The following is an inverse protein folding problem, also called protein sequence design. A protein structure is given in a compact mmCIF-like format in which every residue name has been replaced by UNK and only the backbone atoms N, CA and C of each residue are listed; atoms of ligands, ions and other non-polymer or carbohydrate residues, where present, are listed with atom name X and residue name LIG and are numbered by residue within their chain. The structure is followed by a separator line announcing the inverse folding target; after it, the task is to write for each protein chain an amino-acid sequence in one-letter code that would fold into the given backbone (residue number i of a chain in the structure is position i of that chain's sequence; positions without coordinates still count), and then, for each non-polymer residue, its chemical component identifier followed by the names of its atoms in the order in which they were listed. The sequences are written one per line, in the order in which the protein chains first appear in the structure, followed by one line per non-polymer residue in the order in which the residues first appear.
data_IF_361246435437
#
_entry.id   IF_361246435437
#
_cell.length_a   1.000
_cell.length_b   1.000
_cell.length_c   1.000
_cell.angle_alpha   90.00
_cell.angle_beta   90.00
_cell.angle_gamma   90.00
#
_symmetry.space_group_name_H-M   'P 1'
#
loop_
_entity.id
_entity.type
_entity.pdbx_description
1 polymer ?
#
# COMPACT_ATOMS: atom_id res chain seq x y z
N UNK A 1 -5.96 7.20 -22.94
CA UNK A 1 -5.13 6.49 -21.56
C UNK A 1 -4.87 4.90 -22.26
N UNK A 2 -5.71 3.93 -23.19
CA UNK A 2 -5.59 2.70 -23.80
C UNK A 2 -4.70 2.64 -24.69
N UNK A 3 -4.83 3.68 -25.62
CA UNK A 3 -3.23 3.33 -26.31
C UNK A 3 -2.14 4.25 -25.91
N UNK A 4 -1.65 4.48 -24.64
CA UNK A 4 -0.70 5.12 -23.93
C UNK A 4 -0.16 3.66 -23.29
N UNK A 5 1.37 3.64 -23.75
CA UNK A 5 2.57 2.81 -22.52
C UNK A 5 2.25 3.29 -21.11
N UNK A 6 2.79 2.12 -20.29
CA UNK A 6 2.29 2.35 -18.92
C UNK A 6 2.97 3.74 -18.49
N UNK A 7 4.62 4.13 -18.71
CA UNK A 7 4.51 5.41 -18.27
C UNK A 7 4.32 6.69 -18.62
N UNK A 8 3.69 7.09 -20.22
CA UNK A 8 2.81 7.75 -20.31
C UNK A 8 1.54 7.95 -19.63
N UNK A 9 0.78 6.91 -19.50
CA UNK A 9 -0.45 6.81 -18.54
C UNK A 9 0.03 7.27 -17.12
N UNK A 10 0.94 6.89 -16.33
CA UNK A 10 1.21 7.45 -15.26
C UNK A 10 1.62 8.93 -15.04
N UNK A 11 2.50 9.48 -16.61
CA UNK A 11 2.62 11.15 -16.81
C UNK A 11 1.67 11.79 -16.79
N UNK A 12 0.39 11.00 -17.24
CA UNK A 12 -0.89 11.86 -18.09
C UNK A 12 -1.84 11.21 -16.22
N UNK A 13 -1.56 10.83 -15.80
CA UNK A 13 -2.25 10.83 -14.53
C UNK A 13 -1.87 12.09 -13.07
N UNK A 14 -0.22 11.97 -13.54
CA UNK A 14 0.32 13.16 -12.67
C UNK A 14 -0.14 14.24 -12.87
N UNK A 15 0.31 14.40 -14.45
CA UNK A 15 -0.49 16.03 -14.88
C UNK A 15 -2.12 16.37 -14.56
N UNK A 16 -2.92 15.40 -14.41
CA UNK A 16 -4.07 15.32 -14.23
C UNK A 16 -4.49 16.24 -13.11
N UNK A 17 -3.44 15.91 -11.92
CA UNK A 17 -3.42 16.77 -10.68
C UNK A 17 -3.70 17.94 -10.26
N UNK A 18 -3.69 19.15 -11.96
CA UNK A 18 -3.74 19.73 -11.99
C UNK A 18 -5.12 20.70 -11.98
N UNK A 19 -5.79 19.28 -12.40
CA UNK A 19 -7.27 19.53 -13.21
C UNK A 19 -8.12 20.06 -11.68
N UNK A 20 -9.12 20.58 -12.00
CA UNK A 20 -10.26 20.58 -11.33
C UNK A 20 -11.60 20.37 -12.04
N UNK A 21 -12.16 19.38 -11.82
CA UNK A 21 -13.88 19.18 -11.92
C UNK A 21 -14.42 20.67 -12.15
N UNK A 22 -15.51 20.65 -13.37
CA UNK A 22 -16.51 21.98 -13.00
C UNK A 22 -17.80 21.27 -12.81
N UNK A 23 -18.16 20.66 -12.33
CA UNK A 23 -19.60 19.47 -12.11
C UNK A 23 -19.10 18.79 -11.08
N UNK A 24 -19.96 18.06 -9.98
CA UNK A 24 -20.08 16.81 -9.81
C UNK A 24 -20.28 15.43 -10.57
N UNK A 25 -21.11 15.50 -11.70
CA UNK A 25 -21.20 14.87 -13.20
C UNK A 25 -19.52 15.01 -13.92
N UNK A 26 -18.92 15.94 -13.75
CA UNK A 26 -18.07 15.49 -14.79
C UNK A 26 -17.23 15.10 -13.50
N UNK A 27 -16.66 14.99 -12.55
CA UNK A 27 -16.08 14.65 -11.27
C UNK A 27 -16.83 12.76 -11.18
N UNK A 28 -17.72 12.60 -11.09
CA UNK A 28 -18.28 11.41 -10.97
C UNK A 28 -18.15 10.17 -12.56
N UNK A 29 -18.03 10.94 -13.78
CA UNK A 29 -17.68 10.33 -14.89
C UNK A 29 -16.28 10.47 -14.72
N UNK A 30 -15.02 11.14 -14.76
CA UNK A 30 -13.65 10.77 -14.64
C UNK A 30 -13.39 10.11 -13.34
N UNK A 31 -13.94 9.65 -12.39
CA UNK A 31 -13.70 8.52 -11.38
C UNK A 31 -14.19 7.22 -11.62
N UNK A 32 -15.03 7.08 -12.49
CA UNK A 32 -15.36 6.19 -13.20
C UNK A 32 -14.54 5.84 -14.48
N UNK A 33 -14.28 6.51 -14.95
CA UNK A 33 -12.92 6.28 -15.82
C UNK A 33 -11.80 5.95 -15.21
N UNK A 34 -11.54 6.32 -14.40
CA UNK A 34 -9.66 6.52 -13.30
C UNK A 34 -10.11 4.78 -12.89
N UNK A 35 -11.30 4.08 -12.34
CA UNK A 35 -11.82 2.90 -11.86
C UNK A 35 -10.60 1.78 -12.29
N UNK A 36 -10.89 1.58 -13.56
CA UNK A 36 -10.58 0.58 -14.48
C UNK A 36 -8.93 0.39 -13.87
N UNK A 37 -8.02 1.93 -13.58
CA UNK A 37 -6.70 1.77 -13.26
C UNK A 37 -6.24 1.60 -12.24
N UNK A 38 -7.28 1.67 -11.24
CA UNK A 38 -7.00 1.63 -9.85
C UNK A 38 -6.14 0.04 -9.68
N UNK A 39 -7.20 -0.99 -10.38
CA UNK A 39 -6.47 -2.12 -10.27
C UNK A 39 -5.49 -2.43 -11.37
N UNK A 40 -4.60 -1.60 -12.19
CA UNK A 40 -3.35 -2.03 -12.76
C UNK A 40 -2.56 -2.55 -12.61
N UNK A 41 -2.09 -3.71 -13.11
CA UNK A 41 -0.70 -4.70 -12.83
C UNK A 41 0.53 -3.83 -13.05
N UNK A 42 0.70 -2.58 -13.53
CA UNK A 42 1.52 -1.55 -13.31
C UNK A 42 1.35 -0.87 -11.73
N UNK A 43 2.33 -0.53 -10.84
CA UNK A 43 2.17 -0.64 -10.01
C UNK A 43 2.03 1.70 -10.14
N UNK A 44 3.54 1.47 -10.72
CA UNK A 44 3.03 2.95 -10.86
C UNK A 44 2.11 3.96 -11.62
N UNK A 45 1.41 2.73 -12.10
CA UNK A 45 -0.10 3.31 -13.00
C UNK A 45 -1.40 3.40 -11.71
N UNK A 46 -1.40 2.19 -11.05
CA UNK A 46 -2.69 2.14 -9.77
C UNK A 46 -2.08 2.92 -9.06
N UNK A 47 -0.70 3.47 -8.48
CA UNK A 47 -0.29 4.25 -7.55
C UNK A 47 -0.97 5.63 -7.81
N UNK A 48 -0.65 5.74 -9.10
CA UNK A 48 -0.53 7.59 -10.10
C UNK A 48 -2.39 7.30 -9.79
N UNK A 49 -2.90 7.05 -10.60
CA UNK A 49 -4.19 6.80 -10.21
C UNK A 49 -4.92 6.91 -9.00
N UNK A 50 -4.74 5.93 -8.07
CA UNK A 50 -4.84 6.56 -6.47
C UNK A 50 -4.51 7.52 -5.82
N UNK A 51 -3.19 8.27 -6.19
CA UNK A 51 -3.02 9.15 -5.99
C UNK A 51 -4.45 10.32 -6.32
N UNK A 52 -4.17 10.50 -7.48
CA UNK A 52 -5.39 10.96 -8.51
C UNK A 52 -6.90 10.87 -8.10
N UNK A 53 -7.33 10.07 -8.04
CA UNK A 53 -8.42 9.30 -7.30
C UNK A 53 -8.99 10.13 -6.11
N UNK A 54 -7.91 9.77 -5.17
CA UNK A 54 -7.95 10.47 -3.61
C UNK A 54 -8.01 11.73 -3.85
N UNK A 55 -7.34 12.34 -4.27
CA UNK A 55 -7.02 14.00 -4.83
C UNK A 55 -8.50 14.53 -4.92
N UNK A 56 -9.12 14.37 -6.50
CA UNK A 56 -10.25 14.52 -6.92
C UNK A 56 -11.64 14.06 -6.14
N UNK A 57 -11.97 13.11 -5.03
CA UNK A 57 -12.67 12.82 -4.48
C UNK A 57 -12.57 13.02 -2.83
N UNK A 58 -11.75 14.37 -2.44
CA UNK A 58 -11.43 14.51 -1.46
C UNK A 58 -12.84 15.47 -0.44
N UNK A 59 -13.86 15.71 -1.40
CA UNK A 59 -14.93 15.97 -0.53
C UNK A 59 -15.67 14.80 -0.77
N UNK A 60 -15.28 13.21 -0.75
CA UNK A 60 -16.28 12.10 -0.85
C UNK A 60 -15.46 11.07 -0.21
N UNK A 61 -15.38 10.80 1.37
CA UNK A 61 -15.09 9.88 2.10
C UNK A 61 -15.37 8.67 2.02
N UNK A 62 -16.58 8.19 1.43
CA UNK A 62 -16.87 7.21 1.12
C UNK A 62 -16.34 6.38 0.36
N UNK A 63 -16.24 7.77 -1.04
CA UNK A 63 -15.39 6.93 -2.21
C UNK A 63 -14.01 6.78 -2.60
N UNK A 64 -13.21 7.72 -1.41
CA UNK A 64 -12.13 7.37 -1.49
C UNK A 64 -11.68 5.83 -0.75
N UNK A 65 -12.78 5.70 0.34
CA UNK A 65 -12.30 4.83 1.13
C UNK A 65 -12.35 3.60 0.28
N UNK A 66 -13.63 3.12 -1.28
CA UNK A 66 -13.44 2.24 -1.75
C UNK A 66 -12.18 2.44 -2.95
N UNK A 67 -11.85 3.22 -2.96
CA UNK A 67 -11.00 3.34 -3.96
C UNK A 67 -9.53 2.91 -3.07
N UNK A 68 -9.16 3.24 -2.29
CA UNK A 68 -8.53 2.62 -0.94
C UNK A 68 -8.88 0.91 -1.06
N UNK A 69 -9.69 0.17 -1.16
CA UNK A 69 -10.35 -1.19 -1.03
C UNK A 69 -10.04 -1.87 -2.50
N UNK A 70 -10.27 -0.93 -3.68
CA UNK A 70 -10.05 -1.71 -4.97
C UNK A 70 -8.59 -1.52 -5.11
N UNK A 71 -7.49 -0.45 -4.68
CA UNK A 71 -6.16 -1.06 -4.84
C UNK A 71 -5.22 -1.46 -3.73
N UNK A 72 -6.26 -2.23 -2.67
CA UNK A 72 -5.06 -3.00 -1.72
C UNK A 72 -4.57 -4.03 -2.71
N UNK A 73 -5.16 -4.74 -3.56
CA UNK A 73 -4.43 -6.04 -4.32
C UNK A 73 -3.57 -5.91 -5.18
N UNK A 74 -3.42 -4.33 -5.81
CA UNK A 74 -2.12 -4.18 -6.52
C UNK A 74 -0.96 -3.90 -5.82
N UNK A 75 -1.28 -3.39 -4.38
CA UNK A 75 -0.15 -3.17 -3.38
C UNK A 75 0.29 -3.90 -2.80
N UNK A 76 -0.82 -5.33 -2.65
CA UNK A 76 -0.20 -6.51 -1.85
C UNK A 76 0.46 -6.68 -3.01
N UNK A 77 0.96 -7.31 -4.16
CA UNK A 77 0.92 -7.25 -5.41
C UNK A 77 2.66 -6.82 -5.23
N UNK A 78 2.40 -5.43 -5.29
CA UNK A 78 3.99 -4.70 -5.32
C UNK A 78 4.81 -4.89 -4.09
N UNK A 79 4.44 -5.14 -2.50
CA UNK A 79 5.08 -5.68 -1.79
C UNK A 79 5.59 -6.95 -1.65
N UNK A 80 5.36 -7.94 -2.47
CA UNK A 80 5.38 -9.30 -3.36
C UNK A 80 6.51 -8.91 -4.36
N UNK A 81 6.82 -7.89 -5.01
CA UNK A 81 7.87 -7.36 -5.99
C UNK A 81 9.40 -8.25 -5.97
N UNK A 82 9.70 -8.61 -7.29
CA UNK A 82 11.17 -9.39 -7.56
C UNK A 82 11.77 -8.26 -7.05
N UNK A 83 11.93 -6.90 -7.43
CA UNK A 83 12.94 -5.77 -6.95
C UNK A 83 12.31 -5.50 -5.74
N UNK A 84 13.46 -4.58 -4.91
CA UNK A 84 13.74 -4.60 -3.58
C UNK A 84 13.39 -3.26 -3.19
N UNK A 85 13.78 -2.60 -4.42
CA UNK A 85 13.32 -1.30 -4.21
C UNK A 85 11.62 -1.18 -4.40
N UNK A 86 10.72 -1.25 -5.05
CA UNK A 86 9.78 -1.49 -5.41
C UNK A 86 9.12 -2.13 -4.33
N UNK A 87 9.55 -3.28 -3.83
CA UNK A 87 8.86 -4.13 -2.63
C UNK A 87 8.91 -2.96 -1.67
N UNK A 88 10.19 -2.08 -1.16
CA UNK A 88 10.14 -0.85 0.13
C UNK A 88 8.78 -0.20 -0.45
N UNK A 89 8.56 0.17 -1.90
CA UNK A 89 8.24 1.47 -1.80
C UNK A 89 6.51 0.82 -1.70
N UNK A 90 6.30 -0.17 -1.87
CA UNK A 90 4.81 -0.90 -1.65
C UNK A 90 4.32 -0.84 -0.42
N UNK A 91 5.81 -1.50 0.81
CA UNK A 91 5.06 -1.41 1.42
C UNK A 91 5.07 0.06 2.81
N UNK A 92 5.85 0.73 1.92
CA UNK A 92 5.65 2.23 2.80
C UNK A 92 4.29 2.88 1.98
N UNK A 93 3.75 2.54 0.97
CA UNK A 93 2.36 2.81 0.28
C UNK A 93 1.21 1.96 1.15
N UNK A 94 1.79 0.74 1.66
CA UNK A 94 0.49 -0.02 2.19
C UNK A 94 0.50 0.53 4.05
N UNK A 95 0.92 1.23 4.47
CA UNK A 95 1.41 1.67 5.36
C UNK A 95 0.86 3.28 5.55
N UNK A 96 0.99 3.82 4.60
CA UNK A 96 0.47 5.16 4.07
C UNK A 96 -1.02 4.96 3.92
N UNK A 97 -1.29 3.79 3.51
CA UNK A 97 -2.86 3.79 3.11
C UNK A 97 -3.67 2.75 4.24
N UNK A 98 -2.72 2.24 5.57
CA UNK A 98 -2.96 2.06 7.15
C UNK A 98 -3.22 2.82 7.88
N UNK A 99 -3.10 4.09 7.74
CA UNK A 99 -3.39 5.28 8.35
C UNK A 99 -4.35 6.10 7.58
N UNK A 100 -5.10 5.54 6.39
CA UNK A 100 -6.27 6.16 6.06
C UNK A 100 -7.31 5.26 6.68
N UNK A 101 -6.94 3.78 6.57
CA UNK A 101 -8.27 2.94 6.66
C UNK A 101 -7.28 1.87 7.70
N UNK A 102 -7.62 1.58 9.16
CA UNK A 102 -7.34 1.36 9.33
C UNK A 102 -7.62 -0.24 9.78
N UNK A 103 -6.92 -1.39 9.59
CA UNK A 103 -7.24 -2.68 9.49
C UNK A 103 -7.49 -3.18 8.07
N UNK A 104 -7.52 -2.47 6.63
CA UNK A 104 -7.35 -2.73 5.64
C UNK A 104 -6.91 -4.25 5.04
N UNK A 105 -5.52 -4.04 5.52
CA UNK A 105 -4.31 -5.18 5.46
C UNK A 105 -4.63 -5.89 6.66
N UNK A 106 -5.70 -6.56 7.72
CA UNK A 106 -5.39 -6.73 8.65
C UNK A 106 -5.99 -8.48 8.13
N UNK A 107 -6.40 -8.86 7.15
CA UNK A 107 -6.47 -10.66 7.01
C UNK A 107 -5.27 -10.95 6.17
N UNK A 108 -4.16 -9.97 5.59
CA UNK A 108 -3.12 -10.06 5.13
C UNK A 108 -2.30 -10.20 5.92
N UNK A 109 -1.94 -9.59 7.22
CA UNK A 109 -0.90 -9.70 7.93
C UNK A 109 0.37 -10.66 7.63
N UNK A 110 0.35 -12.02 7.46
CA UNK A 110 0.80 -13.01 6.87
C UNK A 110 1.77 -12.66 5.71
N UNK A 111 1.38 -11.57 5.14
CA UNK A 111 2.04 -11.52 3.80
C UNK A 111 3.53 -10.20 4.29
N UNK A 112 3.42 -9.70 5.39
CA UNK A 112 4.23 -8.86 5.90
C UNK A 112 5.68 -9.62 6.98
N UNK A 113 5.08 -10.98 7.37
CA UNK A 113 6.22 -11.60 7.58
C UNK A 113 7.70 -11.69 6.94
N UNK A 114 8.77 -11.66 7.32
CA UNK A 114 10.45 -11.27 7.18
C UNK A 114 10.88 -12.41 6.70
N UNK A 115 11.01 -12.08 4.85
CA UNK A 115 11.99 -13.92 4.59
C UNK A 115 13.85 -13.73 5.14
N UNK A 116 14.32 -14.51 5.48
CA UNK A 116 15.77 -14.43 5.74
C UNK A 116 16.33 -14.10 4.76
N UNK A 117 16.40 -13.98 3.40
CA UNK A 117 17.04 -12.87 2.43
C UNK A 117 16.87 -11.76 2.36
N UNK A 118 15.87 -11.31 3.10
CA UNK A 118 15.73 -9.88 2.84
C UNK A 118 16.08 -8.74 3.74
N UNK A 119 16.56 -7.77 3.25
CA UNK A 119 17.82 -6.76 3.61
C UNK A 119 16.93 -6.22 4.70
N UNK A 120 18.04 -5.75 5.81
CA UNK A 120 17.01 -5.05 7.19
C UNK A 120 16.24 -3.86 6.84
N UNK A 121 16.47 -2.70 5.87
CA UNK A 121 15.42 -2.17 5.73
C UNK A 121 13.87 -2.40 5.21
N UNK A 122 13.94 -3.56 4.71
CA UNK A 122 12.30 -4.02 4.16
C UNK A 122 11.74 -5.10 5.58
N UNK A 123 12.45 -5.58 6.62
CA UNK A 123 12.34 -6.48 7.33
C UNK A 123 12.15 -5.37 8.56
N UNK A 124 12.51 -4.37 9.05
CA UNK A 124 11.92 -3.29 10.24
C UNK A 124 10.88 -2.48 9.13
N UNK A 125 10.49 -2.37 7.85
CA UNK A 125 9.55 -1.33 7.67
C UNK A 125 8.38 -2.93 7.82
N UNK A 126 8.77 -3.84 7.11
CA UNK A 126 7.60 -5.20 7.76
C UNK A 126 6.98 -5.10 9.09
N UNK A 127 8.16 -5.25 9.72
CA UNK A 127 7.90 -5.24 11.40
C UNK A 127 6.77 -3.90 11.70
N UNK A 128 7.13 -2.87 11.55
CA UNK A 128 6.25 -1.58 11.73
C UNK A 128 4.49 -1.93 11.46
N UNK A 129 4.52 -2.78 10.11
CA UNK A 129 3.54 -2.98 9.25
C UNK A 129 2.70 -3.88 10.20
N UNK A 130 3.37 -4.91 10.84
CA UNK A 130 2.93 -6.13 11.71
C UNK A 130 2.07 -6.10 13.16
N UNK A 131 3.19 -4.77 13.43
CA UNK A 131 2.64 -4.03 14.92
C UNK A 131 1.20 -3.12 14.60
N UNK A 132 1.14 -2.23 13.30
CA UNK A 132 0.36 -2.07 13.15
C UNK A 132 -1.47 -2.60 12.98
N UNK A 133 -1.00 -4.14 12.22
CA UNK A 133 -2.15 -4.68 11.91
C UNK A 133 -2.40 -6.17 13.00
N UNK A 134 -1.62 -5.95 14.44
CA UNK A 134 -2.26 -6.65 15.60
C UNK A 134 -3.61 -6.22 16.33
N UNK A 135 -4.44 -7.64 15.90
CA UNK A 135 -5.84 -7.21 16.90
C UNK A 135 -6.02 -9.14 17.38
N UNK A 136 -6.64 -9.30 18.08
CA UNK A 136 -7.17 -10.28 19.48
C UNK A 136 -7.26 -11.48 18.37
N UNK A 137 -7.31 -11.68 17.11
CA UNK A 137 -7.49 -12.88 16.17
C UNK A 137 -6.20 -13.31 15.51
N UNK A 138 -5.15 -12.25 15.40
CA UNK A 138 -3.95 -12.92 14.88
C UNK A 138 -2.31 -12.78 16.24
N UNK A 139 -2.78 -11.48 16.98
CA UNK A 139 -1.53 -11.74 17.92
C UNK A 139 -1.18 -12.39 18.20
N UNK A 140 -1.17 -14.13 18.45
CA UNK A 140 -0.66 -15.17 19.04
C UNK A 140 0.39 -15.57 17.77
N UNK A 141 -0.11 -15.25 16.74
CA UNK A 141 1.02 -15.79 15.43
C UNK A 141 1.99 -14.73 15.16
N UNK A 142 1.61 -13.40 15.34
CA UNK A 142 2.81 -12.52 15.08
C UNK A 142 3.64 -12.22 16.45
N UNK A 143 3.25 -12.44 17.52
CA UNK A 143 4.38 -12.39 18.88
C UNK A 143 5.29 -13.75 18.59
N UNK A 144 4.41 -14.89 18.05
CA UNK A 144 5.55 -16.31 17.86
C UNK A 144 6.88 -15.95 16.61
N UNK A 145 6.11 -15.05 15.40
CA UNK A 145 7.05 -14.63 14.81
C UNK A 145 7.35 -13.63 14.79
N UNK A 146 7.44 -12.50 15.89
CA UNK A 146 8.57 -11.61 16.26
C UNK A 146 9.58 -11.52 17.41
N UNK A 147 8.89 -13.00 17.94
CA UNK A 147 10.08 -13.70 18.61
C UNK A 147 11.35 -14.27 18.05
N UNK A 148 11.05 -14.62 16.23
CA UNK A 148 11.68 -15.12 15.75
C UNK A 148 12.69 -14.25 15.52
N UNK A 149 12.04 -12.58 15.97
CA UNK A 149 13.18 -12.12 15.28
C UNK A 149 13.96 -11.32 16.34
N UNK A 150 14.07 -11.71 17.45
CA UNK A 150 14.74 -10.92 18.78
C UNK A 150 16.08 -11.98 18.36
N UNK A 151 16.07 -12.39 17.64
CA UNK A 151 17.68 -13.38 17.28
C UNK A 151 18.29 -13.47 16.20
N UNK A 152 17.75 -12.31 15.29
CA UNK A 152 18.36 -11.81 14.33
C UNK A 152 19.69 -11.21 13.83
N UNK A 153 20.13 -11.45 13.34
CA UNK A 153 21.49 -10.98 12.87
C UNK A 153 21.66 -9.76 12.71
N UNK A 154 21.02 -8.78 12.71
CA UNK A 154 20.59 -7.15 12.48
C UNK A 154 20.42 -7.10 14.27
N UNK A 155 21.39 -6.39 14.98
CA UNK A 155 20.97 -5.92 16.12
C UNK A 155 19.88 -4.99 16.36
N UNK A 156 19.78 -4.29 15.38
CA UNK A 156 19.01 -3.28 15.33
C UNK A 156 17.39 -3.65 15.54
N UNK A 157 17.41 -4.75 14.27
CA UNK A 157 16.14 -5.15 14.43
C UNK A 157 16.02 -6.16 15.21
N UNK A 158 16.78 -6.62 15.95
CA UNK A 158 16.68 -7.88 17.34
C UNK A 158 15.98 -6.88 18.42
N UNK A 159 16.32 -5.97 18.49
CA UNK A 159 16.38 -4.74 19.87
C UNK A 159 14.43 -4.08 19.32
N UNK A 160 14.95 -3.92 17.76
CA UNK A 160 13.22 -3.60 17.66
C UNK A 160 11.73 -4.50 17.59
N UNK A 161 12.46 -5.78 17.64
CA UNK A 161 11.96 -6.44 17.71
C UNK A 161 11.36 -7.45 19.04
N UNK A 162 12.14 -7.01 20.00
CA UNK A 162 12.14 -6.73 21.77
C UNK A 162 10.97 -5.67 21.93
N UNK A 163 11.02 -4.52 21.59
CA UNK A 163 10.50 -3.49 21.90
C UNK A 163 9.03 -3.42 21.54
N UNK A 164 9.08 -4.24 20.31
CA UNK A 164 6.87 -4.37 20.06
C UNK A 164 6.52 -5.49 20.76
N UNK A 165 7.25 -6.69 21.37
CA UNK A 165 6.47 -7.32 22.43
C UNK A 165 6.03 -6.53 23.57
#
# INVERSE_FOLDING_TARGET
MKDLDSWAQSEVLTFLLRYRPRSDDELFDILSLLDAFLQSAHAHVAVATLRLFLHLASAHPAVQADALLRTSAPLLATCGAGSRELRFAGLCHVQQVMRSQPGLFGTHYKRFFCGYSEPSYIKFRKMEILVELVNDENVALVLEELRSYCTDVSPELAQAAIAAI
#
